data_IF_092031829483
#
_entry.id   IF_092031829483
#
_cell.length_a   1.000
_cell.length_b   1.000
_cell.length_c   1.000
_cell.angle_alpha   90.00
_cell.angle_beta   90.00
_cell.angle_gamma   90.00
#
_symmetry.space_group_name_H-M   'P 1'
#
loop_
_entity.id
_entity.type
_entity.pdbx_description
1 polymer ?
#
# COMPACT_ATOMS: atom_id res chain seq x y z
N UNK A 1 -19.17 -6.00 13.59
CA UNK A 1 -18.78 -4.33 13.23
C UNK A 1 -17.08 -4.14 14.07
N UNK A 2 -16.30 -4.91 15.01
CA UNK A 2 -15.09 -4.93 15.67
C UNK A 2 -14.26 -5.35 14.45
N UNK A 3 -14.27 -6.46 14.03
CA UNK A 3 -13.68 -7.34 12.53
C UNK A 3 -13.34 -6.38 11.56
N UNK A 4 -14.50 -5.42 10.77
CA UNK A 4 -14.01 -4.82 10.07
C UNK A 4 -13.13 -3.72 10.72
N UNK A 5 -13.77 -3.06 11.72
CA UNK A 5 -12.29 -2.32 12.20
C UNK A 5 -10.90 -2.64 12.63
N UNK A 6 -10.90 -3.73 12.96
CA UNK A 6 -9.60 -4.52 12.73
C UNK A 6 -8.61 -4.87 11.57
N UNK A 7 -9.65 -5.01 10.62
CA UNK A 7 -8.54 -5.07 9.65
C UNK A 7 -8.86 -3.66 8.91
N UNK A 8 -9.27 -2.89 9.06
CA UNK A 8 -9.58 -1.17 8.51
C UNK A 8 -9.01 -0.46 9.26
N UNK A 9 -8.97 -0.60 10.83
CA UNK A 9 -8.05 0.79 11.54
C UNK A 9 -6.90 1.19 11.27
N UNK A 10 -5.83 0.41 10.52
CA UNK A 10 -4.55 0.79 10.10
C UNK A 10 -4.93 2.07 9.51
N UNK A 11 -4.43 3.41 10.04
CA UNK A 11 -4.47 4.44 9.56
C UNK A 11 -2.81 4.62 8.87
N UNK A 12 -2.65 3.81 8.09
CA UNK A 12 -1.42 4.07 7.23
C UNK A 12 -2.30 4.01 5.62
N UNK A 13 -2.55 5.19 5.24
CA UNK A 13 -2.93 5.41 3.65
C UNK A 13 -1.21 5.78 3.32
N UNK A 14 -0.25 4.98 3.60
CA UNK A 14 1.09 5.74 3.69
C UNK A 14 2.35 4.62 4.02
N UNK A 15 1.87 3.23 3.82
CA UNK A 15 2.98 2.40 4.17
C UNK A 15 4.06 2.13 3.34
N UNK A 16 3.84 3.00 1.92
CA UNK A 16 4.89 2.89 1.08
C UNK A 16 5.25 4.46 0.53
N UNK A 17 4.78 5.36 1.33
CA UNK A 17 4.97 7.10 0.87
C UNK A 17 6.78 6.97 0.64
N UNK A 18 7.38 6.01 1.09
CA UNK A 18 8.40 6.47 0.95
C UNK A 18 9.33 5.77 -0.68
N UNK A 19 8.58 5.01 -1.29
CA UNK A 19 8.55 4.70 -2.55
C UNK A 19 8.84 5.86 -3.73
N UNK A 20 7.96 7.03 -3.20
CA UNK A 20 8.07 8.08 -4.22
C UNK A 20 8.88 9.26 -3.80
N UNK A 21 10.04 8.90 -2.41
CA UNK A 21 10.85 9.55 -2.72
C UNK A 21 12.26 9.45 -3.54
N UNK A 22 13.15 10.73 -3.78
CA UNK A 22 14.26 10.30 -4.72
C UNK A 22 15.23 9.68 -4.09
N UNK A 23 16.39 9.07 -4.64
CA UNK A 23 17.74 8.07 -4.10
C UNK A 23 18.56 9.54 -3.20
N UNK A 24 18.48 8.74 -2.18
CA UNK A 24 19.59 10.17 -1.64
C UNK A 24 20.94 9.36 -0.73
N UNK A 25 21.61 9.65 -1.41
CA UNK A 25 23.57 9.35 -1.04
C UNK A 25 23.98 9.84 0.34
N UNK A 26 23.30 10.64 0.75
CA UNK A 26 23.69 11.56 2.30
C UNK A 26 24.77 11.86 2.16
N UNK A 27 25.55 12.23 3.24
CA UNK A 27 26.61 13.61 3.48
C UNK A 27 27.73 12.56 3.36
N UNK A 28 27.71 11.08 4.02
CA UNK A 28 29.45 10.57 3.48
C UNK A 28 29.49 10.03 2.05
N UNK A 29 30.48 9.27 2.34
CA UNK A 29 31.48 9.33 0.66
C UNK A 29 31.70 7.70 0.38
N UNK A 30 31.12 6.77 1.45
CA UNK A 30 31.49 5.93 0.77
C UNK A 30 31.12 5.07 -0.56
N UNK A 31 31.50 4.28 -1.05
CA UNK A 31 31.23 3.91 -2.52
C UNK A 31 29.81 2.52 -2.08
N UNK A 32 28.69 2.73 -1.98
CA UNK A 32 27.78 1.72 -1.28
C UNK A 32 26.73 1.26 -2.37
N UNK A 33 26.85 0.40 -2.97
CA UNK A 33 25.86 0.38 -4.34
C UNK A 33 24.52 -0.13 -2.93
N UNK A 34 23.40 0.79 -4.15
CA UNK A 34 22.61 0.37 -3.02
C UNK A 34 20.75 0.21 -4.18
N UNK A 35 19.83 -0.47 -3.83
CA UNK A 35 18.68 -0.19 -5.06
C UNK A 35 17.51 0.95 -4.84
N UNK A 36 16.90 1.54 -5.45
CA UNK A 36 15.58 2.56 -5.11
C UNK A 36 14.71 2.17 -5.92
N UNK A 37 13.49 2.61 -5.33
CA UNK A 37 12.68 2.52 -6.34
C UNK A 37 12.23 4.04 -7.28
N UNK A 38 12.19 3.47 -8.55
CA UNK A 38 12.12 4.73 -9.70
C UNK A 38 10.25 4.88 -10.04
N UNK A 39 9.56 5.83 -9.03
CA UNK A 39 8.59 5.26 -9.36
C UNK A 39 7.66 6.28 -11.10
N UNK A 40 8.96 6.64 -11.70
CA UNK A 40 8.97 7.34 -13.40
C UNK A 40 8.83 6.13 -13.62
N UNK A 41 9.73 5.02 -13.63
CA UNK A 41 10.20 3.61 -14.81
C UNK A 41 9.08 2.89 -14.33
N UNK A 42 8.99 2.51 -13.16
CA UNK A 42 8.19 1.50 -11.94
C UNK A 42 9.18 0.29 -11.54
N UNK A 43 10.08 1.07 -12.17
CA UNK A 43 11.69 -0.03 -11.54
C UNK A 43 11.92 0.04 -10.39
N UNK A 44 12.86 -1.06 -10.14
CA UNK A 44 14.11 -0.77 -9.26
C UNK A 44 15.67 -0.68 -9.49
N UNK A 45 16.08 0.66 -9.17
CA UNK A 45 17.35 0.96 -10.36
C UNK A 45 18.78 0.99 -9.20
N UNK A 46 19.36 0.91 -9.30
CA UNK A 46 20.33 1.47 -8.33
C UNK A 46 21.09 2.75 -8.34
N UNK A 47 21.55 2.67 -7.11
CA UNK A 47 22.58 3.99 -6.73
C UNK A 47 23.57 3.85 -5.75
N UNK A 48 24.70 4.89 -5.57
CA UNK A 48 25.35 4.81 -5.05
C UNK A 48 25.25 5.50 -3.76
N UNK A 49 24.74 4.95 -2.14
CA UNK A 49 24.70 5.63 -1.14
C UNK A 49 26.35 5.71 -0.12
N UNK A 50 26.11 6.77 0.02
CA UNK A 50 27.34 7.54 0.59
C UNK A 50 27.59 6.89 2.59
N UNK A 51 26.74 5.91 3.18
CA UNK A 51 27.11 5.13 3.96
C UNK A 51 26.74 6.23 5.40
N UNK A 52 25.68 7.19 5.49
CA UNK A 52 25.14 7.75 6.13
C UNK A 52 24.02 8.74 5.72
N UNK A 53 22.91 8.88 6.73
CA UNK A 53 21.76 9.59 6.09
C UNK A 53 20.99 9.32 5.13
N UNK A 54 20.16 10.13 4.21
CA UNK A 54 19.30 9.66 3.10
C UNK A 54 18.09 9.48 3.69
N UNK A 55 17.16 8.86 3.12
CA UNK A 55 16.03 8.01 3.26
C UNK A 55 15.89 6.71 3.35
N UNK A 56 14.18 6.39 3.25
CA UNK A 56 13.99 4.94 3.17
C UNK A 56 13.79 4.25 1.53
N UNK A 57 13.91 5.40 0.59
CA UNK A 57 13.98 4.65 -0.83
C UNK A 57 15.32 3.98 -1.10
N UNK A 58 15.81 3.56 -0.18
CA UNK A 58 16.82 2.27 -0.05
C UNK A 58 17.14 0.96 0.47
N UNK A 59 17.46 -0.28 -0.40
CA UNK A 59 17.34 -1.41 -0.16
C UNK A 59 18.62 -2.10 -0.68
N UNK A 60 19.23 -2.87 0.24
CA UNK A 60 20.47 -3.73 -0.42
C UNK A 60 19.74 -4.84 -1.17
N UNK A 61 18.94 -5.38 -1.72
CA UNK A 61 18.26 -6.15 -2.56
C UNK A 61 17.46 -5.95 -3.35
N UNK A 62 17.16 -6.00 -4.59
CA UNK A 62 16.93 -5.58 -6.07
C UNK A 62 15.21 -6.29 -5.45
N UNK A 63 15.26 -7.38 -4.87
CA UNK A 63 13.57 -8.23 -4.56
C UNK A 63 12.91 -7.33 -3.37
N UNK A 64 13.40 -6.90 -2.54
CA UNK A 64 13.62 -5.87 -1.22
C UNK A 64 12.55 -4.46 -1.59
N UNK A 65 13.18 -3.72 -2.95
CA UNK A 65 12.70 -3.15 -3.13
C UNK A 65 11.35 -3.42 -3.92
N UNK A 66 11.26 -4.39 -4.66
CA UNK A 66 10.23 -4.75 -5.89
C UNK A 66 8.96 -5.03 -4.46
N UNK A 67 9.42 -5.82 -3.69
CA UNK A 67 8.15 -6.31 -2.80
C UNK A 67 7.63 -4.89 -1.85
N UNK A 68 8.78 -4.02 -1.70
CA UNK A 68 8.28 -3.18 -0.81
C UNK A 68 7.64 -1.91 -1.77
N UNK A 69 7.34 -1.70 -3.18
CA UNK A 69 7.61 -0.61 -3.86
C UNK A 69 6.74 -0.75 -4.88
N UNK A 70 7.09 -2.13 -5.44
CA UNK A 70 5.98 -2.43 -7.31
C UNK A 70 4.96 -2.53 -6.70
N UNK A 71 3.93 -1.44 -6.36
CA UNK A 71 2.83 -1.45 -6.81
C UNK A 71 2.07 -2.26 -7.55
N UNK A 72 2.05 -3.62 -7.05
CA UNK A 72 1.04 -4.65 -8.29
C UNK A 72 -0.44 -3.78 -8.20
N UNK A 73 -0.63 -3.40 -9.23
CA UNK A 73 -2.23 -3.05 -9.62
C UNK A 73 -2.98 -4.42 -9.08
N UNK A 74 -2.81 -5.38 -8.42
CA UNK A 74 -3.23 -6.16 -7.95
C UNK A 74 -3.91 -5.94 -6.10
N UNK A 75 -3.05 -5.01 -6.02
CA UNK A 75 -2.52 -3.99 -4.40
C UNK A 75 -3.25 -2.99 -4.45
N UNK A 76 -3.76 -2.40 -5.12
CA UNK A 76 -4.75 -1.36 -5.29
C UNK A 76 -6.09 -2.44 -5.04
N UNK A 77 -6.58 -3.73 -5.58
CA UNK A 77 -7.19 -4.20 -5.38
C UNK A 77 -7.57 -4.83 -3.71
N UNK A 78 -6.21 -5.18 -3.01
CA UNK A 78 -5.73 -5.60 -2.08
C UNK A 78 -6.27 -4.29 -0.29
N UNK A 79 -6.63 -3.49 -1.11
CA UNK A 79 -7.11 -2.45 0.35
C UNK A 79 -8.93 -2.56 0.29
N UNK A 80 -8.81 -4.00 0.32
CA UNK A 80 -10.28 -4.63 0.89
C UNK A 80 -11.05 -3.20 1.97
N UNK A 81 -10.62 -2.56 2.40
CA UNK A 81 -10.80 -0.99 3.22
C UNK A 81 -11.23 0.09 2.04
N UNK A 82 -10.75 0.26 1.27
CA UNK A 82 -11.28 1.30 0.07
C UNK A 82 -12.42 0.58 -1.08
N UNK A 83 -12.73 -0.42 -0.91
CA UNK A 83 -13.73 -1.00 -1.90
C UNK A 83 -15.21 -0.36 -1.19
N UNK A 84 -15.51 -0.33 -2.65
CA UNK A 84 -17.20 -0.11 -2.28
C UNK A 84 -17.86 -1.24 -2.02
N UNK A 85 -18.88 -0.67 -0.91
CA UNK A 85 -20.04 -2.00 -0.89
C UNK A 85 -20.71 -1.94 -1.53
N UNK A 86 -20.73 -3.16 -2.72
CA UNK A 86 -21.70 -3.95 -3.48
C UNK A 86 -22.66 -4.67 -2.86
N UNK A 87 -24.13 -4.39 -3.03
CA UNK A 87 -25.26 -5.83 -2.96
C UNK A 87 -25.23 -6.62 -3.75
N UNK A 88 -24.80 -6.48 -4.82
CA UNK A 88 -24.66 -7.36 -5.90
C UNK A 88 -26.29 -7.52 -6.92
N UNK A 89 -26.46 -8.71 -7.69
CA UNK A 89 -27.43 -8.95 -8.14
C UNK A 89 -28.67 -9.90 -7.23
N UNK A 90 -28.32 -10.72 -6.75
CA UNK A 90 -28.74 -11.58 -6.21
C UNK A 90 -29.82 -10.75 -4.91
N UNK A 91 -30.86 -11.72 -4.27
CA UNK A 91 -32.05 -11.18 -3.65
C UNK A 91 -31.97 -11.85 -1.80
N UNK A 92 -31.20 -12.18 -1.10
CA UNK A 92 -30.69 -12.18 -0.01
C UNK A 92 -30.51 -11.34 0.93
N UNK A 93 -31.31 -11.46 1.80
CA UNK A 93 -30.99 -10.39 2.92
C UNK A 93 -30.00 -10.62 3.93
N UNK A 94 -28.50 -10.15 3.68
CA UNK A 94 -27.30 -10.80 4.49
C UNK A 94 -26.84 -9.39 4.96
N UNK A 95 -26.45 -9.56 6.47
CA UNK A 95 -26.05 -7.77 6.69
C UNK A 95 -24.52 -8.03 6.36
N UNK A 96 -23.80 -7.66 6.51
CA UNK A 96 -22.19 -7.01 6.34
C UNK A 96 -22.03 -5.62 6.70
N UNK A 97 -20.62 -5.86 6.89
CA UNK A 97 -19.84 -4.47 7.33
C UNK A 97 -19.03 -4.46 6.18
N UNK A 98 -19.05 -2.71 5.91
CA UNK A 98 -17.83 -1.99 4.99
C UNK A 98 -17.11 -1.01 5.82
N UNK A 99 -16.14 -0.48 5.09
CA UNK A 99 -15.09 0.33 5.65
C UNK A 99 -16.29 1.47 4.64
N UNK A 100 -16.38 2.74 5.36
CA UNK A 100 -16.95 3.92 4.60
C UNK A 100 -15.91 4.93 4.52
N UNK A 101 -14.98 4.84 3.83
CA UNK A 101 -13.25 5.72 3.90
C UNK A 101 -14.12 7.07 4.09
N UNK A 102 -15.07 7.96 3.64
CA UNK A 102 -15.53 9.31 3.63
C UNK A 102 -15.49 9.31 5.02
N UNK A 103 -16.14 9.10 5.56
CA UNK A 103 -16.22 8.72 7.61
C UNK A 103 -15.42 8.25 8.07
N UNK A 104 -14.31 7.41 7.83
CA UNK A 104 -13.13 6.68 8.65
C UNK A 104 -14.11 5.68 9.57
N UNK A 105 -15.51 5.31 8.92
CA UNK A 105 -16.22 4.31 9.96
C UNK A 105 -16.70 3.06 9.19
N UNK A 106 -16.70 2.14 10.19
CA UNK A 106 -17.38 0.61 9.51
C UNK A 106 -18.68 0.70 9.80
N UNK A 107 -19.86 0.95 8.79
CA UNK A 107 -20.96 0.90 8.53
C UNK A 107 -21.48 -0.71 7.48
N UNK A 108 -22.53 -0.65 8.20
CA UNK A 108 -23.31 -2.12 7.93
C UNK A 108 -23.81 -1.81 6.43
N UNK A 109 -24.03 -2.84 5.69
CA UNK A 109 -24.83 -2.93 4.49
C UNK A 109 -25.72 -4.27 4.39
N UNK A 110 -26.69 -4.57 3.09
CA UNK A 110 -26.75 -5.12 2.93
C UNK A 110 -26.55 -5.92 1.55
N UNK A 111 -25.45 -7.23 1.61
CA UNK A 111 -25.43 -8.32 0.98
C UNK A 111 -26.16 -9.04 0.44
N UNK A 112 -26.75 -8.84 -1.14
CA UNK A 112 -27.58 -10.09 -1.81
C UNK A 112 -27.23 -11.10 -1.83
N UNK A 113 -26.11 -11.67 -1.85
CA UNK A 113 -25.61 -13.04 -1.25
C UNK A 113 -24.95 -13.38 -2.56
N UNK A 114 -24.51 -13.03 -3.66
CA UNK A 114 -24.01 -13.26 -4.98
C UNK A 114 -23.02 -11.84 -5.73
N UNK A 115 -21.84 -11.96 -6.08
CA UNK A 115 -21.03 -11.03 -6.34
C UNK A 115 -21.22 -9.58 -5.62
N UNK A 116 -19.76 -9.54 -5.04
CA UNK A 116 -19.66 -8.65 -4.36
C UNK A 116 -18.06 -8.91 -3.49
#
# INVERSE_FOLDING_TARGET
QQECRDRCNDTSPLENYFCNLPPEAGLCRAYIPQYFYNSTSQTCDTFIYGGCGGNKNRFERQVDCQEACSNDPLNITQNICLLPAETGPCRAIVFKYYYNASTGKCQEFVYGGCHG
#
